data_IF_091071527270
#
_entry.id   IF_091071527270
#
_cell.length_a   1.000
_cell.length_b   1.000
_cell.length_c   1.000
_cell.angle_alpha   90.00
_cell.angle_beta   90.00
_cell.angle_gamma   90.00
#
_symmetry.space_group_name_H-M   'P 1'
#
loop_
_entity.id
_entity.type
_entity.pdbx_description
1 polymer ?
#
# COMPACT_ATOMS: atom_id res chain seq x y z
N UNK A 1 -0.34 -15.90 16.54
CA UNK A 1 0.11 -14.81 17.63
C UNK A 1 0.72 -15.90 18.90
N UNK A 2 0.33 -16.70 19.53
CA UNK A 2 0.75 -17.78 20.45
C UNK A 2 1.62 -18.73 19.97
N UNK A 3 1.48 -19.43 18.65
CA UNK A 3 2.41 -19.77 17.73
C UNK A 3 3.44 -19.79 17.52
N UNK A 4 3.54 -18.68 16.74
CA UNK A 4 4.53 -17.96 16.00
C UNK A 4 5.69 -17.47 16.96
N UNK A 5 5.25 -17.60 18.55
CA UNK A 5 6.01 -16.93 19.68
C UNK A 5 7.14 -18.26 19.96
N UNK A 6 6.07 -19.30 20.04
CA UNK A 6 6.55 -20.87 20.02
C UNK A 6 7.63 -21.10 19.13
N UNK A 7 7.26 -20.98 18.10
CA UNK A 7 8.28 -21.01 16.32
C UNK A 7 9.56 -19.96 16.71
N UNK A 8 9.79 -19.25 17.27
CA UNK A 8 10.82 -18.40 16.99
C UNK A 8 11.21 -18.20 18.68
N UNK A 9 10.75 -19.09 19.62
CA UNK A 9 11.27 -19.11 20.89
C UNK A 9 12.07 -20.93 20.52
N UNK A 10 11.52 -21.46 19.79
CA UNK A 10 12.28 -23.06 19.20
C UNK A 10 13.41 -22.74 18.57
N UNK A 11 13.58 -21.51 17.81
CA UNK A 11 14.42 -21.11 16.71
C UNK A 11 15.66 -20.77 17.54
N UNK A 12 15.95 -20.07 18.52
CA UNK A 12 16.62 -19.33 19.83
C UNK A 12 17.19 -20.37 20.40
N UNK A 13 16.30 -21.40 21.06
CA UNK A 13 16.84 -22.45 21.71
C UNK A 13 17.63 -23.22 21.09
N UNK A 14 17.07 -23.29 19.48
CA UNK A 14 18.32 -24.34 18.77
C UNK A 14 19.72 -23.60 18.47
N UNK A 15 19.90 -22.40 18.66
CA UNK A 15 20.83 -21.39 18.37
C UNK A 15 21.42 -21.63 19.57
N UNK A 16 21.02 -21.07 20.47
CA UNK A 16 21.79 -21.03 21.83
C UNK A 16 22.33 -22.31 22.08
N UNK A 17 22.00 -23.60 21.81
CA UNK A 17 22.29 -24.84 21.94
C UNK A 17 24.09 -25.11 20.84
N UNK A 18 23.53 -25.01 19.68
CA UNK A 18 24.43 -24.93 18.62
C UNK A 18 25.75 -23.98 19.63
N UNK A 19 25.92 -22.81 19.86
CA UNK A 19 26.87 -21.91 20.41
C UNK A 19 27.02 -23.06 21.90
N UNK A 20 26.66 -22.88 22.96
CA UNK A 20 27.25 -23.95 23.97
C UNK A 20 27.75 -25.19 23.22
N UNK A 21 27.16 -26.05 22.16
CA UNK A 21 28.23 -27.13 21.89
C UNK A 21 29.36 -26.64 21.25
N UNK A 22 29.01 -25.69 20.62
CA UNK A 22 30.57 -25.11 19.85
C UNK A 22 31.74 -24.18 20.94
N UNK A 23 31.11 -23.62 22.04
CA UNK A 23 31.81 -22.98 23.50
C UNK A 23 32.39 -23.80 24.29
N UNK A 24 31.42 -24.87 24.45
CA UNK A 24 31.39 -25.53 25.97
C UNK A 24 31.41 -27.05 25.39
N UNK A 25 32.47 -28.02 25.15
CA UNK A 25 32.01 -29.03 24.67
C UNK A 25 32.00 -30.12 25.77
N UNK A 26 32.49 -29.47 27.08
CA UNK A 26 32.47 -30.38 28.28
C UNK A 26 31.78 -29.74 29.24
N UNK A 27 30.89 -30.44 30.71
CA UNK A 27 31.10 -29.62 31.51
C UNK A 27 31.96 -29.79 32.59
N UNK A 28 33.13 -29.79 32.04
CA UNK A 28 34.53 -29.90 32.86
C UNK A 28 34.99 -28.48 32.23
N UNK A 29 34.67 -27.87 31.28
CA UNK A 29 35.18 -26.55 30.29
C UNK A 29 34.70 -25.70 31.45
N UNK A 30 33.36 -25.98 32.15
CA UNK A 30 32.86 -24.80 32.74
C UNK A 30 33.80 -24.39 33.86
N UNK A 31 34.16 -25.89 34.07
CA UNK A 31 35.11 -25.36 35.91
C UNK A 31 36.06 -24.88 35.29
N UNK A 32 36.89 -24.88 34.17
CA UNK A 32 38.08 -24.33 33.44
C UNK A 32 37.67 -22.57 33.29
N UNK A 33 36.60 -22.18 32.56
CA UNK A 33 36.42 -21.20 31.91
C UNK A 33 35.29 -20.09 33.02
N UNK A 34 35.20 -20.51 34.25
CA UNK A 34 34.92 -20.32 35.52
C UNK A 34 35.84 -18.74 35.91
N UNK A 35 37.22 -19.16 35.51
CA UNK A 35 38.35 -18.18 35.90
C UNK A 35 39.07 -17.61 35.11
N UNK A 36 38.59 -18.06 34.13
CA UNK A 36 39.58 -17.43 32.46
C UNK A 36 38.16 -16.86 31.58
N UNK A 37 38.03 -15.76 31.33
CA UNK A 37 37.55 -15.42 29.93
C UNK A 37 37.94 -15.96 28.46
N UNK A 38 37.07 -16.87 27.83
CA UNK A 38 37.58 -17.23 26.49
C UNK A 38 38.26 -16.27 25.43
N UNK A 39 37.58 -14.85 26.19
CA UNK A 39 38.15 -13.84 25.56
C UNK A 39 39.87 -13.16 25.71
N UNK A 40 40.48 -13.73 27.04
CA UNK A 40 41.72 -13.76 27.67
C UNK A 40 42.34 -14.51 27.17
N UNK A 41 42.06 -15.82 26.99
CA UNK A 41 42.26 -16.75 26.31
C UNK A 41 43.07 -16.75 25.04
N UNK A 42 41.98 -16.27 24.37
CA UNK A 42 41.96 -16.10 23.06
C UNK A 42 42.96 -14.93 22.37
N UNK A 43 42.96 -13.79 23.48
CA UNK A 43 43.34 -12.46 23.12
C UNK A 43 45.21 -12.75 23.38
N UNK A 44 45.44 -13.51 24.40
CA UNK A 44 46.79 -14.49 24.87
C UNK A 44 47.31 -15.09 23.10
N UNK A 45 46.40 -15.80 23.15
CA UNK A 45 47.07 -16.51 21.53
C UNK A 45 46.98 -15.87 20.81
N UNK A 46 46.44 -14.54 20.41
CA UNK A 46 46.20 -14.20 19.56
C UNK A 46 47.86 -12.68 19.71
N UNK A 47 47.92 -12.37 20.85
CA UNK A 47 49.13 -11.61 21.03
C UNK A 47 50.24 -12.41 20.78
N UNK A 48 50.20 -13.80 21.22
CA UNK A 48 51.29 -14.70 21.20
C UNK A 48 51.78 -15.23 19.41
N UNK A 49 50.91 -15.20 19.06
CA UNK A 49 50.65 -15.05 17.29
C UNK A 49 51.41 -13.77 16.57
N UNK A 50 50.65 -12.86 16.93
CA UNK A 50 51.22 -11.49 16.72
C UNK A 50 52.63 -11.53 17.34
N UNK A 51 53.31 -12.00 18.08
CA UNK A 51 54.52 -12.03 18.63
C UNK A 51 55.43 -12.73 17.81
N UNK A 52 55.14 -14.13 17.81
CA UNK A 52 55.56 -15.29 16.50
C UNK A 52 55.74 -14.38 14.99
N UNK A 53 54.80 -13.82 14.68
CA UNK A 53 54.46 -12.81 13.12
C UNK A 53 55.74 -11.90 13.23
N UNK A 54 55.53 -11.14 13.97
CA UNK A 54 57.04 -10.37 14.62
C UNK A 54 58.47 -10.90 14.35
N UNK A 55 58.50 -11.82 15.05
CA UNK A 55 59.78 -12.23 15.39
C UNK A 55 60.17 -13.29 13.79
N UNK A 56 59.43 -13.76 13.48
CA UNK A 56 59.63 -14.56 12.33
C UNK A 56 59.19 -14.12 10.77
N UNK A 57 60.43 -13.77 10.39
CA UNK A 57 59.27 -12.67 8.79
C UNK A 57 58.48 -13.92 7.97
N UNK A 58 59.33 -15.21 7.77
CA UNK A 58 58.46 -16.25 7.03
C UNK A 58 56.99 -16.81 7.77
N UNK A 59 56.79 -16.52 8.46
CA UNK A 59 55.82 -16.45 9.29
C UNK A 59 54.68 -15.44 9.35
N UNK A 60 55.23 -14.14 9.29
CA UNK A 60 54.06 -12.88 8.89
C UNK A 60 54.09 -12.90 7.03
N UNK A 61 54.85 -13.58 6.59
CA UNK A 61 55.05 -13.53 5.24
C UNK A 61 53.64 -14.86 4.77
N UNK A 62 53.69 -15.59 5.66
CA UNK A 62 52.90 -16.66 5.24
C UNK A 62 51.02 -16.24 5.82
N UNK A 63 51.18 -15.65 6.92
CA UNK A 63 49.60 -14.84 7.54
C UNK A 63 49.32 -14.27 6.48
N UNK A 64 50.67 -12.98 5.55
CA UNK A 64 49.85 -12.24 4.71
C UNK A 64 49.14 -13.04 3.34
N UNK A 65 49.58 -14.46 2.95
CA UNK A 65 49.26 -15.13 2.09
C UNK A 65 48.04 -16.02 2.62
N UNK A 66 47.90 -15.99 3.72
CA UNK A 66 46.67 -17.01 4.43
C UNK A 66 45.74 -15.79 3.99
N UNK A 67 45.96 -14.77 4.46
CA UNK A 67 44.86 -13.66 4.13
C UNK A 67 44.66 -14.03 2.30
N UNK A 68 45.73 -13.14 1.87
CA UNK A 68 45.42 -13.60 0.03
C UNK A 68 44.58 -14.98 -0.16
N UNK A 69 44.76 -15.92 0.41
CA UNK A 69 44.48 -16.94 0.10
C UNK A 69 42.69 -17.24 0.50
N UNK A 70 42.58 -16.62 1.72
CA UNK A 70 41.03 -16.12 2.08
C UNK A 70 40.41 -15.99 0.99
N UNK A 71 40.96 -14.48 0.38
CA UNK A 71 40.50 -13.70 -0.90
C UNK A 71 40.13 -14.18 -2.08
N UNK A 72 41.55 -15.34 -2.50
CA UNK A 72 41.36 -16.13 -3.48
C UNK A 72 40.12 -17.09 -3.52
N UNK A 73 39.91 -17.70 -2.43
CA UNK A 73 39.09 -18.82 -1.96
C UNK A 73 37.72 -18.25 -1.45
N UNK A 74 37.56 -16.59 -1.72
CA UNK A 74 36.11 -16.45 -1.58
C UNK A 74 34.87 -16.38 -2.82
N UNK A 75 34.03 -16.95 -2.09
CA UNK A 75 33.17 -17.41 -3.43
C UNK A 75 33.19 -16.30 -4.69
N UNK A 76 32.98 -14.78 -3.87
CA UNK A 76 33.64 -13.45 -4.82
C UNK A 76 34.31 -13.58 -6.23
N UNK A 77 35.34 -14.09 -5.47
CA UNK A 77 36.92 -13.78 -6.26
C UNK A 77 36.76 -15.34 -7.33
N UNK A 78 36.28 -16.76 -7.35
CA UNK A 78 36.18 -18.11 -7.62
C UNK A 78 35.26 -17.45 -8.55
N UNK A 79 33.97 -16.34 -8.49
CA UNK A 79 32.69 -16.84 -9.62
C UNK A 79 33.43 -15.65 -10.32
N UNK A 80 33.78 -14.62 -10.36
CA UNK A 80 35.03 -13.32 -10.89
C UNK A 80 35.77 -14.21 -11.80
N UNK A 81 36.54 -15.22 -11.75
CA UNK A 81 37.60 -16.12 -12.09
C UNK A 81 36.93 -17.12 -13.24
N UNK A 82 36.07 -18.01 -12.32
CA UNK A 82 35.30 -18.72 -13.38
C UNK A 82 34.60 -18.30 -14.72
N UNK A 83 34.30 -17.25 -14.73
CA UNK A 83 33.62 -16.72 -16.25
C UNK A 83 34.44 -16.07 -16.86
N UNK A 84 35.05 -16.95 -17.59
CA UNK A 84 36.16 -16.57 -18.52
C UNK A 84 35.29 -15.35 -19.70
N UNK A 85 36.00 -14.43 -20.40
CA UNK A 85 35.55 -13.33 -21.01
C UNK A 85 34.76 -13.31 -22.13
N UNK A 86 34.77 -14.78 -22.82
CA UNK A 86 33.80 -14.89 -24.05
C UNK A 86 32.67 -15.40 -23.64
N UNK A 87 32.59 -15.86 -22.13
CA UNK A 87 31.83 -16.47 -21.27
C UNK A 87 30.75 -15.34 -20.98
N UNK A 88 30.83 -14.29 -20.80
CA UNK A 88 30.62 -12.90 -19.78
C UNK A 88 29.63 -12.39 -20.98
N UNK A 89 30.84 -12.43 -22.26
CA UNK A 89 29.78 -12.29 -23.55
C UNK A 89 28.62 -12.86 -24.22
N UNK A 90 28.48 -13.96 -24.11
CA UNK A 90 27.82 -15.11 -24.09
C UNK A 90 26.48 -14.69 -23.26
N UNK A 91 26.49 -14.36 -21.73
CA UNK A 91 25.69 -14.06 -21.07
C UNK A 91 25.19 -12.69 -21.50
N UNK A 92 26.03 -11.73 -21.51
CA UNK A 92 25.05 -10.04 -22.77
C UNK A 92 24.41 -10.30 -23.66
N UNK A 93 24.84 -10.92 -24.06
CA UNK A 93 23.96 -11.97 -25.82
C UNK A 93 22.67 -12.00 -25.38
N UNK A 94 23.45 -13.42 -24.74
CA UNK A 94 21.42 -14.17 -23.95
C UNK A 94 21.07 -13.14 -23.15
N UNK A 95 21.09 -12.15 -22.30
CA UNK A 95 20.59 -11.33 -21.67
C UNK A 95 20.05 -9.84 -22.42
N UNK A 96 20.63 -9.67 -23.77
CA UNK A 96 20.25 -8.66 -24.55
C UNK A 96 18.74 -8.08 -24.64
N UNK A 97 17.58 -8.65 -24.68
CA UNK A 97 16.59 -9.00 -24.98
C UNK A 97 16.20 -8.67 -24.12
N UNK A 98 16.14 -8.95 -22.58
CA UNK A 98 15.91 -8.30 -21.54
C UNK A 98 16.28 -7.37 -21.02
N UNK A 99 17.49 -7.04 -21.05
CA UNK A 99 18.13 -5.69 -20.71
C UNK A 99 17.32 -4.55 -22.20
N UNK A 100 17.03 -4.68 -23.11
CA UNK A 100 16.28 -3.62 -23.81
C UNK A 100 15.07 -3.84 -23.41
N UNK A 101 14.31 -4.93 -22.78
CA UNK A 101 13.10 -4.82 -22.07
C UNK A 101 13.20 -4.40 -21.04
N UNK A 102 13.47 -4.07 -20.43
CA UNK A 102 14.23 -3.15 -18.99
C UNK A 102 14.11 -2.11 -19.38
N UNK A 103 15.68 -1.69 -20.17
CA UNK A 103 15.73 -0.34 -20.97
C UNK A 103 14.27 0.46 -21.68
N UNK A 104 13.54 -0.66 -21.79
CA UNK A 104 12.16 0.11 -22.90
C UNK A 104 10.98 0.79 -21.28
N UNK A 105 10.69 -0.46 -20.19
CA UNK A 105 10.19 0.12 -19.32
C UNK A 105 10.96 1.02 -18.81
N UNK A 106 12.15 1.06 -18.35
CA UNK A 106 12.58 2.80 -17.52
C UNK A 106 12.50 3.71 -18.09
N UNK A 107 12.59 3.42 -19.21
CA UNK A 107 11.70 4.86 -20.27
C UNK A 107 10.52 5.16 -20.13
N UNK A 108 9.69 4.27 -20.41
CA UNK A 108 8.29 4.52 -20.10
C UNK A 108 8.11 4.88 -18.69
N UNK A 109 8.83 4.38 -17.51
CA UNK A 109 8.68 5.08 -15.84
C UNK A 109 9.13 6.60 -16.13
N UNK A 110 10.08 6.42 -16.51
CA UNK A 110 10.13 8.27 -16.46
C UNK A 110 9.81 9.19 -17.47
N UNK A 111 8.86 8.19 -18.21
CA UNK A 111 7.92 9.43 -19.16
C UNK A 111 6.31 9.56 -17.95
N UNK A 112 6.07 8.45 -17.23
CA UNK A 112 5.11 8.26 -16.54
C UNK A 112 5.53 9.36 -15.32
N UNK A 113 6.64 9.34 -14.74
CA UNK A 113 7.10 10.09 -13.39
C UNK A 113 6.70 11.96 -14.06
N UNK A 114 7.18 11.88 -15.33
CA UNK A 114 6.94 13.19 -15.58
C UNK A 114 5.56 13.76 -15.52
N UNK A 115 4.34 13.21 -15.53
CA UNK A 115 2.97 13.36 -15.62
C UNK A 115 3.17 13.06 -13.56
N UNK A 116 2.99 12.30 -13.54
CA UNK A 116 2.78 12.23 -11.83
C UNK A 116 3.14 13.36 -10.95
N UNK A 117 4.47 13.92 -11.51
CA UNK A 117 4.41 15.50 -10.63
C UNK A 117 4.18 16.97 -11.29
N UNK A 118 3.04 16.37 -12.06
CA UNK A 118 2.51 17.81 -13.29
C UNK A 118 1.37 18.32 -11.37
N UNK A 119 1.79 19.68 -11.65
CA UNK A 119 1.23 20.54 -10.92
C UNK A 119 -0.33 20.11 -9.95
N UNK A 120 -1.41 19.90 -11.28
CA UNK A 120 -2.94 19.78 -10.55
C UNK A 120 -2.96 17.77 -9.94
N UNK A 121 -2.41 17.27 -10.17
CA UNK A 121 -2.11 16.38 -9.14
C UNK A 121 -1.79 16.78 -7.50
N UNK A 122 -0.69 17.81 -7.50
CA UNK A 122 -0.36 18.25 -6.35
C UNK A 122 -1.23 19.09 -5.25
N UNK A 123 -2.05 20.12 -6.13
CA UNK A 123 -3.43 20.52 -6.06
C UNK A 123 -4.54 20.25 -5.32
N UNK A 124 -4.71 18.61 -5.92
CA UNK A 124 -5.69 17.89 -5.70
C UNK A 124 -6.26 17.78 -3.88
N UNK A 125 -5.69 17.63 -3.19
CA UNK A 125 -5.75 17.90 -1.59
C UNK A 125 -6.71 19.28 -1.33
N UNK A 126 -5.85 20.07 -2.10
CA UNK A 126 -6.50 21.92 -1.73
C UNK A 126 -7.89 22.17 -1.86
N UNK A 127 -8.04 21.23 -3.75
CA UNK A 127 -9.20 21.07 -4.40
C UNK A 127 -10.61 20.41 -3.60
N UNK A 128 -9.94 18.91 -3.18
CA UNK A 128 -10.93 18.23 -2.19
C UNK A 128 -11.09 19.13 -1.19
N UNK A 129 -10.45 20.03 -0.19
CA UNK A 129 -10.72 20.41 0.81
C UNK A 129 -11.56 21.73 0.48
N UNK A 130 -11.11 22.26 -0.40
CA UNK A 130 -12.55 22.97 -0.89
C UNK A 130 -14.23 22.90 -1.47
N UNK A 131 -13.41 21.63 -2.16
CA UNK A 131 -14.94 20.69 -2.67
C UNK A 131 -16.07 20.14 -1.51
N UNK A 132 -15.42 19.92 -0.29
CA UNK A 132 -16.14 19.66 0.87
C UNK A 132 -17.16 20.40 1.51
N UNK A 133 -16.81 21.69 1.87
CA UNK A 133 -17.71 22.52 2.43
C UNK A 133 -19.31 22.86 1.13
N UNK A 134 -18.31 22.85 0.11
CA UNK A 134 -19.81 22.61 -1.20
C UNK A 134 -20.11 21.81 -1.58
N UNK A 135 -19.97 20.41 -1.12
CA UNK A 135 -20.39 19.31 -0.97
C UNK A 135 -22.27 19.83 0.10
N UNK A 136 -21.44 19.87 1.18
CA UNK A 136 -22.67 20.57 2.27
C UNK A 136 -23.81 21.02 2.02
N UNK A 137 -23.49 22.57 0.97
CA UNK A 137 -23.92 23.65 0.69
C UNK A 137 -24.96 22.73 -0.49
N UNK A 138 -24.65 21.83 -1.69
CA UNK A 138 -24.81 21.02 -2.47
C UNK A 138 -26.13 20.44 -1.86
N UNK A 139 -25.90 19.45 -0.61
CA UNK A 139 -27.09 18.98 -0.42
C UNK A 139 -27.77 19.54 0.29
N UNK A 140 -27.45 20.75 0.94
CA UNK A 140 -28.57 21.89 1.76
C UNK A 140 -29.44 22.37 0.59
N UNK A 141 -28.99 22.44 -0.72
CA UNK A 141 -29.83 23.26 -1.33
C UNK A 141 -30.63 22.25 -2.06
N UNK A 142 -30.26 21.18 -2.11
CA UNK A 142 -30.75 20.01 -2.99
C UNK A 142 -32.25 19.86 -1.68
N UNK A 143 -31.95 19.03 -0.83
CA UNK A 143 -33.80 19.53 0.24
C UNK A 143 -34.20 20.59 0.27
N UNK A 144 -33.65 21.47 0.22
CA UNK A 144 -34.72 23.19 0.06
C UNK A 144 -35.21 22.83 -1.84
N UNK A 145 -34.83 22.39 -2.45
CA UNK A 145 -35.73 21.91 -3.78
C UNK A 145 -36.63 21.06 -3.15
N UNK A 146 -36.01 19.98 -3.26
CA UNK A 146 -37.40 19.23 -2.78
C UNK A 146 -38.64 19.41 -2.37
N UNK A 147 -38.24 19.96 -0.90
CA UNK A 147 -39.31 20.63 -0.08
C UNK A 147 -40.43 21.71 -0.61
N UNK A 148 -39.47 22.40 -1.38
CA UNK A 148 -40.13 23.47 -2.31
C UNK A 148 -40.65 22.76 -3.45
N UNK A 149 -40.66 21.79 -3.81
CA UNK A 149 -41.26 21.20 -5.05
C UNK A 149 -42.25 20.37 -4.44
N UNK A 150 -42.15 19.63 -3.47
CA UNK A 150 -43.36 19.21 -2.69
C UNK A 150 -44.59 20.12 -2.45
N UNK A 151 -43.96 20.94 -1.69
CA UNK A 151 -45.17 22.62 -1.26
C UNK A 151 -45.27 22.78 -3.03
N UNK A 152 -45.09 22.90 -3.75
CA UNK A 152 -45.68 23.05 -5.21
C UNK A 152 -46.64 22.09 -5.97
N UNK A 153 -46.14 21.09 -5.65
CA UNK A 153 -46.83 19.57 -6.09
C UNK A 153 -48.24 19.77 -5.31
N UNK A 154 -48.06 19.99 -4.08
CA UNK A 154 -48.85 20.22 -3.15
C UNK A 154 -50.02 20.94 -3.79
N UNK A 155 -49.79 22.39 -3.47
CA UNK A 155 -50.75 23.24 -4.17
C UNK A 155 -51.25 23.24 -5.37
N UNK A 156 -50.30 22.86 -6.78
CA UNK A 156 -51.08 22.73 -7.69
C UNK A 156 -51.99 21.03 -7.42
N UNK A 157 -51.87 20.38 -7.05
CA UNK A 157 -52.63 19.78 -6.91
C UNK A 157 -54.33 19.94 -6.01
N UNK A 158 -53.95 20.83 -5.07
CA UNK A 158 -55.17 21.19 -4.44
C UNK A 158 -55.75 22.50 -5.07
N UNK A 159 -55.18 23.23 -6.09
CA UNK A 159 -55.68 23.89 -7.47
C UNK A 159 -56.71 23.26 -7.88
N UNK A 160 -55.84 21.94 -8.58
CA UNK A 160 -56.93 20.94 -9.25
C UNK A 160 -58.25 20.44 -8.98
N UNK A 161 -58.10 20.06 -7.49
CA UNK A 161 -58.99 19.81 -7.04
C UNK A 161 -60.34 20.66 -6.52
N UNK A 162 -59.53 22.02 -6.24
CA UNK A 162 -61.28 23.24 -6.60
C UNK A 162 -61.87 23.51 -7.72
N UNK A 163 -60.49 23.28 -8.52
CA UNK A 163 -60.76 23.92 -10.21
C UNK A 163 -62.11 22.35 -10.68
N UNK A 164 -61.43 21.33 -10.13
CA UNK A 164 -62.36 20.36 -10.81
C UNK A 164 -63.92 20.23 -9.96
N UNK A 165 -63.34 20.37 -8.39
CA UNK A 165 -64.76 20.89 -7.64
C UNK A 165 -65.60 21.85 -7.94
N UNK A 166 -65.25 22.77 -8.52
CA UNK A 166 -65.98 24.20 -9.41
C UNK A 166 -66.71 23.89 -10.43
N UNK A 167 -65.90 23.07 -10.95
CA UNK A 167 -66.45 22.39 -12.61
C UNK A 167 -67.57 21.57 -12.47
N UNK A 168 -67.74 20.84 -11.16
CA UNK A 168 -68.77 19.85 -11.35
C UNK A 168 -69.92 20.78 -10.44
N UNK A 169 -69.16 21.72 -9.82
CA UNK A 169 -70.73 22.85 -8.84
C UNK A 169 -70.92 23.47 -10.17
N UNK A 170 -70.55 23.86 -10.99
CA UNK A 170 -70.99 24.70 -12.12
C UNK A 170 -71.85 23.66 -13.72
N UNK A 171 -71.64 22.63 -13.42
CA UNK A 171 -72.64 21.46 -14.07
C UNK A 171 -73.65 21.42 -13.61
N UNK A 172 -73.89 21.32 -12.20
CA UNK A 172 -75.07 20.97 -11.28
C UNK A 172 -75.81 21.94 -11.29
N UNK A 173 -75.31 23.22 -11.27
CA UNK A 173 -75.92 24.70 -11.72
C UNK A 173 -76.56 24.95 -12.57
N UNK A 174 -76.05 24.62 -13.98
CA UNK A 174 -76.33 24.18 -15.06
C UNK A 174 -77.74 23.60 -15.78
N UNK A 175 -77.42 21.91 -15.04
CA UNK A 175 -78.80 21.56 -14.73
C UNK A 175 -79.90 21.57 -14.23
N UNK A 176 -79.51 22.07 -13.04
CA UNK A 176 -80.59 22.76 -12.19
C UNK A 176 -81.34 23.63 -12.97
N UNK A 177 -80.74 24.80 -13.38
CA UNK A 177 -81.08 25.82 -14.23
C UNK A 177 -82.11 25.35 -15.38
N UNK A 178 -81.36 24.10 -16.11
CA UNK A 178 -82.20 24.00 -17.18
C UNK A 178 -83.10 23.00 -17.33
N UNK A 179 -83.26 22.86 -15.87
CA UNK A 179 -84.52 21.91 -15.57
C UNK A 179 -85.79 22.76 -15.34
N UNK A 180 -85.62 24.20 -14.36
CA UNK A 180 -86.47 25.50 -13.94
C UNK A 180 -86.88 25.94 -15.37
N UNK A 181 -85.72 26.24 -16.48
CA UNK A 181 -86.17 26.32 -17.82
C UNK A 181 -87.36 25.48 -18.43
N UNK A 182 -87.14 24.41 -18.76
CA UNK A 182 -88.14 23.59 -19.10
C UNK A 182 -89.46 23.55 -18.31
N UNK A 183 -89.34 23.47 -16.96
CA UNK A 183 -91.09 23.50 -16.33
C UNK A 183 -91.32 24.64 -16.22
N UNK A 184 -90.58 26.04 -16.90
CA UNK A 184 -91.35 27.07 -17.13
C UNK A 184 -91.73 27.30 -18.65
N UNK A 185 -91.31 26.39 -19.65
CA UNK A 185 -91.71 26.47 -20.86
C UNK A 185 -92.68 25.47 -21.07
N UNK A 186 -92.87 24.67 -19.64
CA UNK A 186 -93.80 23.49 -20.43
C UNK A 186 -94.95 23.71 -19.47
N UNK A 187 -95.04 25.07 -18.58
CA UNK A 187 -96.41 25.30 -18.09
C UNK A 187 -97.32 26.57 -19.19
N UNK A 188 -98.06 26.53 -20.27
CA UNK A 188 -98.52 26.78 -21.03
C UNK A 188 -98.89 28.29 -20.46
N UNK A 189 -98.43 29.69 -20.99
CA UNK A 189 -99.19 30.93 -20.70
C UNK A 189 -100.30 30.42 -20.96
N UNK A 190 -101.48 31.16 -20.68
CA UNK A 190 -103.28 30.58 -20.34
C UNK A 190 -103.76 30.39 -21.84
#
# INVERSE_FOLDING_TARGET
>A
MADEQGEVLSIVEKRLQEIERRVLSSEEDLKRFQNESCLDTLGRVQNELQRLASKYQRISETWKKMKDLENFLSAEFMDKVALDDDSKADIVISGENQLRLCCEQLHEIEDMKKIVNTEPLKDLPTWSSKMEPLIEIHINQKELLDGTTSRLNNLLSNYNNIITMLSKQFVEWDNILTRMEIELDTKPSE
#
